data_IF_521097620688
#
_entry.id   IF_521097620688
#
_cell.length_a   1.000
_cell.length_b   1.000
_cell.length_c   1.000
_cell.angle_alpha   90.00
_cell.angle_beta   90.00
_cell.angle_gamma   90.00
#
_symmetry.space_group_name_H-M   'P 1'
#
loop_
_entity.id
_entity.type
_entity.pdbx_description
1 polymer ?
#
# COMPACT_ATOMS: atom_id res chain seq x y z
N UNK A 1 166.65 1.84 50.31
CA UNK A 1 167.61 1.93 51.34
C UNK A 1 169.49 1.49 50.72
N UNK A 2 170.20 2.22 50.47
CA UNK A 2 171.79 1.33 49.87
C UNK A 2 172.25 1.56 51.87
N UNK A 3 173.41 0.60 51.21
CA UNK A 3 174.92 0.70 52.26
C UNK A 3 175.23 -0.65 52.31
N UNK A 4 176.75 -0.26 51.32
CA UNK A 4 177.74 0.18 51.56
C UNK A 4 178.66 -1.15 52.28
N UNK A 5 179.99 -1.77 51.61
CA UNK A 5 181.11 -2.13 52.09
C UNK A 5 181.34 -2.11 53.45
N UNK A 6 182.41 -2.60 53.80
CA UNK A 6 183.16 -2.24 55.04
C UNK A 6 183.87 -3.62 56.04
N UNK A 7 185.55 -4.19 55.22
CA UNK A 7 185.90 -4.74 56.26
C UNK A 7 185.96 -6.09 57.10
N UNK A 8 186.28 -6.86 57.23
CA UNK A 8 187.75 -7.38 56.69
C UNK A 8 188.34 -8.38 58.23
N UNK A 9 188.58 -9.66 57.39
CA UNK A 9 190.09 -10.41 57.62
C UNK A 9 190.34 -10.77 56.81
N UNK A 10 191.45 -11.32 56.58
CA UNK A 10 192.12 -11.77 55.09
C UNK A 10 192.55 -13.45 55.77
N UNK A 11 191.91 -14.34 54.67
CA UNK A 11 192.52 -15.38 54.31
C UNK A 11 193.55 -15.96 53.47
N UNK A 12 194.64 -16.54 53.29
CA UNK A 12 195.63 -16.66 52.29
C UNK A 12 195.96 -17.44 51.48
N UNK A 13 195.75 -16.72 50.12
CA UNK A 13 196.65 -17.56 48.83
C UNK A 13 196.41 -19.03 48.70
N UNK A 14 196.31 -18.99 47.33
CA UNK A 14 196.43 -19.69 46.42
C UNK A 14 196.15 -18.95 45.45
N UNK A 15 197.54 -17.97 44.79
CA UNK A 15 197.07 -17.46 43.49
C UNK A 15 197.96 -18.37 42.83
N UNK A 16 197.12 -19.51 41.99
CA UNK A 16 198.19 -20.39 41.21
C UNK A 16 196.99 -20.38 40.00
N UNK A 17 197.60 -20.72 38.75
CA UNK A 17 197.12 -20.61 37.53
C UNK A 17 195.94 -21.60 37.59
N UNK A 18 194.92 -21.87 37.23
CA UNK A 18 193.96 -22.48 36.42
C UNK A 18 193.40 -23.94 36.84
N UNK A 19 193.56 -23.38 38.14
CA UNK A 19 192.33 -24.25 39.15
C UNK A 19 193.44 -25.66 39.48
N UNK A 20 194.62 -25.92 39.38
CA UNK A 20 195.30 -27.13 39.51
C UNK A 20 195.38 -27.09 41.09
N UNK A 21 195.23 -26.37 41.70
CA UNK A 21 194.98 -26.40 43.39
C UNK A 21 193.75 -27.10 43.79
N UNK A 22 192.93 -27.17 43.20
CA UNK A 22 191.35 -27.18 43.51
C UNK A 22 191.42 -28.65 43.03
N UNK A 23 191.59 -29.20 41.81
CA UNK A 23 191.85 -30.66 41.73
C UNK A 23 193.05 -31.42 42.38
N UNK A 24 194.22 -31.17 42.85
CA UNK A 24 195.02 -31.82 43.98
C UNK A 24 193.86 -31.97 45.30
N UNK A 25 193.18 -30.95 45.65
CA UNK A 25 192.58 -31.09 47.09
C UNK A 25 191.84 -32.37 46.42
N UNK A 26 190.81 -32.28 45.81
CA UNK A 26 189.49 -33.26 45.22
C UNK A 26 190.19 -34.84 45.11
N UNK A 27 191.45 -34.58 43.94
CA UNK A 27 191.86 -36.02 44.28
C UNK A 27 192.59 -36.92 45.39
N UNK A 28 193.29 -36.26 46.07
CA UNK A 28 193.68 -36.41 47.72
C UNK A 28 192.22 -36.84 48.81
N UNK A 29 191.07 -36.20 48.72
CA UNK A 29 189.91 -36.38 49.52
C UNK A 29 189.17 -37.86 48.56
N UNK A 30 189.55 -38.08 47.53
CA UNK A 30 188.79 -39.26 46.77
C UNK A 30 189.96 -40.39 47.01
N UNK A 31 191.27 -40.67 47.09
CA UNK A 31 191.76 -41.44 47.61
C UNK A 31 191.64 -41.95 49.24
N UNK A 32 191.53 -41.09 49.86
CA UNK A 32 191.23 -41.46 51.07
C UNK A 32 189.48 -42.02 51.31
N UNK A 33 188.86 -41.51 50.88
CA UNK A 33 187.14 -42.11 50.61
C UNK A 33 187.06 -43.68 50.43
N UNK A 34 188.24 -43.97 49.31
CA UNK A 34 188.48 -45.55 48.52
C UNK A 34 189.03 -46.57 49.02
N UNK A 35 189.71 -46.26 50.24
CA UNK A 35 190.98 -47.20 50.68
C UNK A 35 190.56 -48.35 51.78
N UNK A 36 190.47 -49.56 50.72
CA UNK A 36 190.04 -50.82 51.67
C UNK A 36 191.17 -50.67 53.02
N UNK A 37 190.46 -50.89 54.44
CA UNK A 37 191.27 -51.73 55.68
C UNK A 37 190.27 -50.88 56.58
N UNK A 38 191.16 -50.64 58.09
CA UNK A 38 190.70 -50.13 59.29
C UNK A 38 190.46 -48.72 59.39
N UNK A 39 191.67 -48.06 58.28
CA UNK A 39 191.33 -46.59 58.50
C UNK A 39 190.26 -45.75 57.57
N UNK A 40 189.99 -46.67 56.63
CA UNK A 40 188.87 -45.83 55.77
C UNK A 40 187.46 -46.47 56.67
N UNK A 41 187.27 -47.47 57.33
CA UNK A 41 186.46 -47.83 58.11
C UNK A 41 186.08 -46.58 59.85
N UNK A 42 187.14 -46.24 59.87
CA UNK A 42 186.91 -45.28 61.43
C UNK A 42 186.86 -44.39 60.19
N UNK A 43 187.69 -43.22 59.32
CA UNK A 43 187.12 -42.14 58.58
C UNK A 43 185.59 -41.96 58.58
N UNK A 44 184.62 -43.18 57.61
CA UNK A 44 183.33 -43.06 57.53
C UNK A 44 182.79 -43.32 59.16
N UNK A 45 182.89 -43.89 59.88
CA UNK A 45 182.55 -43.56 61.02
C UNK A 45 182.32 -42.56 61.95
N UNK A 46 183.36 -41.88 61.68
CA UNK A 46 183.95 -40.01 61.76
C UNK A 46 182.83 -39.93 60.97
N UNK A 47 182.52 -39.95 59.85
CA UNK A 47 182.03 -38.77 58.76
C UNK A 47 180.31 -39.15 59.38
N UNK A 48 179.92 -40.37 60.14
CA UNK A 48 179.05 -41.29 60.07
C UNK A 48 178.51 -39.93 61.46
N UNK A 49 179.53 -40.07 62.48
CA UNK A 49 179.72 -39.58 63.59
C UNK A 49 179.11 -38.19 63.11
N UNK A 50 180.08 -37.56 62.54
CA UNK A 50 179.85 -35.41 62.33
C UNK A 50 178.37 -35.38 61.14
N UNK A 51 177.95 -36.63 60.79
CA UNK A 51 176.88 -36.45 60.12
C UNK A 51 175.42 -36.33 61.65
N UNK A 52 175.84 -37.16 62.13
CA UNK A 52 174.94 -37.44 63.46
C UNK A 52 175.05 -36.16 64.47
N UNK A 53 176.04 -35.61 64.61
CA UNK A 53 176.24 -34.18 64.92
C UNK A 53 175.56 -33.06 64.53
N UNK A 54 176.10 -33.33 62.77
CA UNK A 54 175.09 -32.37 62.21
C UNK A 54 173.70 -31.75 62.37
N UNK A 55 173.22 -33.40 62.16
CA UNK A 55 171.48 -33.38 62.21
C UNK A 55 171.58 -33.38 63.71
N UNK A 56 171.81 -33.45 64.83
CA UNK A 56 171.36 -33.25 66.42
C UNK A 56 171.72 -31.68 66.51
N UNK A 57 172.35 -31.13 65.88
CA UNK A 57 172.93 -29.60 65.89
C UNK A 57 171.62 -29.18 64.97
N UNK A 58 171.22 -29.19 63.82
CA UNK A 58 170.03 -29.29 63.01
C UNK A 58 168.51 -29.67 63.61
N UNK A 59 168.47 -30.72 64.18
CA UNK A 59 167.29 -31.00 64.87
C UNK A 59 167.39 -30.00 66.58
N UNK A 60 168.47 -29.57 67.16
CA UNK A 60 168.45 -28.58 68.10
C UNK A 60 168.15 -27.49 67.41
N UNK A 61 168.46 -27.41 66.42
CA UNK A 61 168.75 -25.81 66.14
C UNK A 61 166.47 -25.73 65.66
N UNK A 62 166.70 -26.53 65.11
CA UNK A 62 165.16 -26.37 64.84
C UNK A 62 163.83 -26.78 65.84
N UNK A 63 164.47 -27.94 66.97
CA UNK A 63 164.20 -27.55 68.20
C UNK A 63 164.19 -26.51 68.89
N UNK A 64 164.66 -25.90 68.97
CA UNK A 64 164.86 -24.64 69.25
C UNK A 64 164.36 -22.94 69.08
N UNK A 65 164.29 -23.73 67.06
CA UNK A 65 163.37 -22.72 66.70
C UNK A 65 162.04 -22.48 66.64
N UNK A 66 161.58 -23.69 66.96
CA UNK A 66 159.79 -24.63 67.24
C UNK A 66 160.04 -24.29 68.78
N UNK A 67 160.66 -24.71 69.87
CA UNK A 67 160.02 -24.49 71.10
C UNK A 67 161.03 -23.40 71.52
N UNK A 68 161.50 -21.99 71.30
CA UNK A 68 161.49 -20.44 71.87
C UNK A 68 160.46 -19.81 72.25
N UNK A 69 160.84 -19.31 72.75
CA UNK A 69 159.34 -18.56 72.67
C UNK A 69 158.88 -17.95 71.90
N UNK A 70 159.89 -17.44 70.84
CA UNK A 70 159.61 -16.68 69.24
C UNK A 70 158.83 -17.72 68.74
N UNK A 71 159.30 -18.97 68.58
CA UNK A 71 158.82 -20.44 67.78
C UNK A 71 157.53 -20.45 68.20
N UNK A 72 157.16 -20.95 68.96
CA UNK A 72 155.94 -21.20 69.59
C UNK A 72 155.02 -19.84 69.68
N UNK A 73 155.50 -18.54 69.69
CA UNK A 73 154.93 -17.60 69.67
C UNK A 73 154.16 -17.34 68.14
N UNK A 74 154.84 -18.03 66.92
CA UNK A 74 154.84 -17.90 65.97
C UNK A 74 153.76 -19.01 65.34
N UNK A 75 154.35 -20.26 66.11
CA UNK A 75 153.03 -21.19 66.42
C UNK A 75 151.59 -20.96 66.51
N UNK A 76 151.26 -20.22 67.28
CA UNK A 76 150.40 -19.59 68.00
C UNK A 76 149.53 -18.20 67.44
N UNK A 77 150.91 -17.59 66.51
CA UNK A 77 150.43 -16.75 65.50
C UNK A 77 149.58 -17.52 64.05
N UNK A 78 149.96 -18.36 63.52
CA UNK A 78 149.94 -18.81 62.59
C UNK A 78 148.59 -19.59 62.89
N UNK A 79 148.27 -20.68 64.12
CA UNK A 79 146.82 -21.41 65.02
C UNK A 79 145.82 -20.35 64.50
N UNK A 80 146.56 -18.94 65.32
CA UNK A 80 145.01 -17.73 65.16
C UNK A 80 145.03 -17.14 63.97
N UNK A 81 145.97 -17.24 62.99
CA UNK A 81 145.76 -17.00 61.64
C UNK A 81 144.95 -17.88 61.26
N UNK A 82 144.97 -19.23 61.29
CA UNK A 82 143.96 -20.28 60.75
C UNK A 82 142.78 -20.34 61.12
N UNK A 83 142.82 -20.43 62.25
CA UNK A 83 141.29 -20.46 63.01
C UNK A 83 140.55 -18.77 62.52
N UNK A 84 141.08 -18.23 62.42
CA UNK A 84 140.87 -16.27 62.01
C UNK A 84 140.36 -17.09 60.41
N UNK A 85 140.93 -17.17 59.87
CA UNK A 85 140.74 -17.98 58.10
C UNK A 85 139.24 -18.58 58.64
N UNK A 86 138.93 -19.76 59.05
CA UNK A 86 137.82 -20.81 59.10
C UNK A 86 137.12 -19.82 60.18
N UNK A 87 137.11 -19.20 60.60
CA UNK A 87 136.03 -18.19 61.27
C UNK A 87 135.27 -17.38 60.21
N UNK A 88 136.25 -16.76 59.46
CA UNK A 88 135.82 -15.89 58.72
C UNK A 88 135.16 -16.55 57.75
N UNK A 89 135.37 -17.53 57.12
CA UNK A 89 135.04 -18.71 56.21
C UNK A 89 133.36 -19.06 57.11
N UNK A 90 133.31 -19.44 57.85
CA UNK A 90 132.01 -19.45 58.45
C UNK A 90 131.11 -18.56 58.86
N UNK A 91 131.40 -17.31 59.06
CA UNK A 91 130.71 -16.47 59.41
C UNK A 91 130.08 -15.80 57.45
N UNK A 92 131.27 -16.13 56.82
CA UNK A 92 130.47 -15.98 55.31
C UNK A 92 129.43 -16.35 54.85
N UNK A 93 129.86 -18.08 54.71
CA UNK A 93 129.01 -19.12 54.61
C UNK A 93 127.32 -18.77 55.15
N UNK A 94 127.31 -18.73 56.93
CA UNK A 94 126.45 -18.52 57.52
C UNK A 94 125.67 -16.92 56.84
N UNK A 95 126.46 -15.91 57.16
CA UNK A 95 125.59 -15.03 56.02
C UNK A 95 125.14 -15.13 54.47
N UNK A 96 125.46 -15.79 53.85
CA UNK A 96 125.31 -16.14 52.36
C UNK A 96 124.03 -17.84 52.79
N UNK A 97 124.15 -18.11 53.53
CA UNK A 97 122.68 -18.44 53.59
C UNK A 97 122.15 -17.96 54.59
N UNK A 98 122.26 -17.12 55.20
CA UNK A 98 121.02 -16.05 55.44
C UNK A 98 120.44 -15.13 54.58
N UNK A 99 121.39 -14.88 53.54
CA UNK A 99 120.80 -14.16 52.39
C UNK A 99 120.31 -15.13 51.52
N UNK A 100 120.17 -16.29 50.99
CA UNK A 100 119.76 -17.26 50.55
C UNK A 100 118.29 -17.83 51.52
N UNK A 101 117.85 -17.81 52.32
CA UNK A 101 116.92 -17.79 53.26
C UNK A 101 115.73 -16.34 52.65
N UNK A 102 116.73 -15.16 53.12
CA UNK A 102 115.59 -13.79 52.89
C UNK A 102 115.34 -13.93 51.38
N UNK A 103 116.06 -14.58 50.63
CA UNK A 103 115.60 -14.18 49.35
C UNK A 103 114.90 -15.36 48.80
N UNK A 104 115.10 -16.44 49.56
CA UNK A 104 113.49 -17.24 49.16
C UNK A 104 112.50 -16.87 49.40
N UNK A 105 112.64 -16.36 51.52
CA UNK A 105 111.29 -16.02 51.62
C UNK A 105 110.52 -14.64 50.80
N UNK A 106 111.40 -13.73 50.37
CA UNK A 106 111.42 -12.96 49.91
C UNK A 106 110.25 -13.07 47.84
N UNK A 107 111.00 -14.26 47.46
CA UNK A 107 110.33 -14.69 46.72
C UNK A 107 109.25 -15.57 46.68
N UNK A 108 108.90 -16.52 47.90
CA UNK A 108 107.99 -16.85 48.30
C UNK A 108 106.34 -15.72 48.65
N UNK A 109 107.11 -14.87 49.23
CA UNK A 109 106.01 -13.69 49.37
C UNK A 109 105.48 -12.98 48.28
N UNK A 110 106.23 -12.78 47.39
CA UNK A 110 105.99 -12.48 45.84
C UNK A 110 105.47 -13.20 44.85
N UNK A 111 105.31 -14.77 45.39
CA UNK A 111 104.62 -15.77 44.52
C UNK A 111 103.46 -15.70 45.54
N UNK A 112 103.18 -15.64 46.57
CA UNK A 112 101.78 -15.42 47.11
C UNK A 112 100.81 -14.28 47.11
N UNK A 113 101.55 -13.09 46.70
CA UNK A 113 101.15 -12.12 46.24
C UNK A 113 100.01 -11.82 45.02
N UNK A 114 101.10 -12.35 43.68
CA UNK A 114 100.95 -12.73 42.71
C UNK A 114 99.82 -14.05 41.90
N UNK A 115 99.97 -15.05 43.49
CA UNK A 115 98.47 -15.84 43.33
C UNK A 115 97.30 -15.52 43.60
N UNK A 116 97.26 -14.55 45.01
CA UNK A 116 96.45 -13.72 45.47
C UNK A 116 95.56 -12.61 44.01
N UNK A 117 96.62 -11.87 43.80
CA UNK A 117 96.40 -11.05 42.57
C UNK A 117 95.29 -11.85 41.64
N UNK A 118 96.12 -13.10 40.55
CA UNK A 118 95.26 -13.36 39.83
C UNK A 118 94.05 -14.69 39.92
N UNK A 119 94.04 -15.10 41.46
CA UNK A 119 92.95 -15.03 42.20
C UNK A 119 91.62 -13.95 42.37
N UNK A 120 91.81 -12.84 42.44
CA UNK A 120 91.27 -12.14 42.67
C UNK A 120 90.64 -11.59 40.87
N UNK A 121 91.74 -11.83 40.26
CA UNK A 121 91.23 -11.45 38.78
C UNK A 121 90.54 -12.44 37.90
N UNK A 122 90.89 -13.32 38.35
CA UNK A 122 90.19 -14.61 37.80
C UNK A 122 88.42 -14.60 38.70
N UNK A 123 88.19 -14.41 39.82
CA UNK A 123 87.05 -14.19 40.32
C UNK A 123 86.33 -12.99 40.04
N UNK A 124 86.79 -11.98 39.56
CA UNK A 124 86.20 -10.59 38.87
C UNK A 124 86.07 -11.07 37.52
N UNK A 125 86.50 -11.91 36.58
CA UNK A 125 86.44 -11.88 35.10
C UNK A 125 85.21 -13.03 35.74
N UNK A 126 84.88 -14.05 36.23
CA UNK A 126 83.75 -14.81 36.42
C UNK A 126 82.52 -13.77 37.09
N UNK A 127 82.71 -12.59 37.79
CA UNK A 127 81.36 -12.39 38.08
C UNK A 127 81.06 -11.34 37.03
N UNK A 128 82.18 -10.81 36.04
CA UNK A 128 81.77 -10.19 34.92
C UNK A 128 81.39 -10.98 33.87
N UNK A 129 81.99 -12.31 33.45
CA UNK A 129 80.93 -12.99 32.52
C UNK A 129 79.41 -13.67 33.03
N UNK A 130 79.46 -13.93 34.63
CA UNK A 130 77.69 -14.19 34.69
C UNK A 130 77.21 -13.08 34.74
N UNK A 131 77.48 -11.91 35.21
CA UNK A 131 76.42 -10.82 34.81
C UNK A 131 76.14 -10.10 33.75
N UNK A 132 77.36 -10.57 32.31
CA UNK A 132 77.31 -10.52 30.93
C UNK A 132 76.44 -11.48 30.58
N UNK A 133 76.37 -13.05 30.97
CA UNK A 133 75.58 -13.98 30.52
C UNK A 133 74.07 -13.54 31.05
N UNK A 134 73.80 -12.89 32.24
CA UNK A 134 72.63 -12.77 32.67
C UNK A 134 71.57 -11.53 31.68
N UNK A 135 72.57 -10.43 31.51
CA UNK A 135 71.95 -9.01 30.61
C UNK A 135 71.81 -9.83 29.07
N UNK A 136 72.69 -11.07 28.74
CA UNK A 136 72.05 -11.61 27.07
C UNK A 136 70.60 -12.34 27.23
N UNK A 137 70.81 -13.24 28.34
CA UNK A 137 69.52 -14.09 28.95
C UNK A 137 68.13 -12.92 29.05
N UNK A 138 68.49 -11.79 29.68
CA UNK A 138 67.28 -10.60 29.67
C UNK A 138 67.24 -9.93 28.40
N UNK A 139 68.00 -10.10 27.57
CA UNK A 139 67.88 -9.08 26.21
C UNK A 139 67.15 -9.70 25.79
N UNK A 140 67.72 -10.95 25.51
CA UNK A 140 66.95 -12.50 24.80
C UNK A 140 65.58 -12.57 25.04
N UNK A 141 65.03 -12.43 26.19
CA UNK A 141 63.42 -12.73 26.86
C UNK A 141 62.72 -11.63 26.03
N UNK A 142 63.65 -10.11 26.40
CA UNK A 142 62.65 -9.46 26.03
C UNK A 142 62.45 -9.05 24.59
N UNK A 143 63.57 -9.66 23.87
CA UNK A 143 63.34 -9.72 22.38
C UNK A 143 62.37 -10.62 21.94
N UNK A 144 62.02 -11.96 22.70
CA UNK A 144 61.02 -12.78 22.49
C UNK A 144 59.65 -12.41 22.63
N UNK A 145 59.85 -11.64 24.21
CA UNK A 145 58.58 -11.19 24.87
C UNK A 145 57.92 -9.54 23.50
N UNK A 146 58.67 -9.18 22.70
CA UNK A 146 58.32 -8.21 21.77
C UNK A 146 57.98 -8.02 20.38
N UNK A 147 58.58 -9.36 20.13
CA UNK A 147 58.35 -10.54 19.06
C UNK A 147 56.50 -11.08 19.08
N UNK A 148 56.65 -11.83 20.18
CA UNK A 148 54.98 -12.11 20.26
C UNK A 148 54.11 -11.01 20.64
N UNK A 149 54.39 -9.81 21.10
CA UNK A 149 53.60 -8.79 21.39
C UNK A 149 53.32 -8.17 19.87
N UNK A 150 54.46 -8.04 18.83
CA UNK A 150 54.55 -7.99 17.61
C UNK A 150 53.38 -8.61 16.47
N UNK A 151 53.75 -10.01 16.94
CA UNK A 151 52.87 -11.24 16.40
C UNK A 151 51.48 -11.40 16.71
N UNK A 152 50.90 -11.19 17.82
CA UNK A 152 49.76 -10.75 18.69
C UNK A 152 49.06 -9.10 17.97
N UNK A 153 49.83 -8.09 17.85
CA UNK A 153 49.01 -6.96 17.28
C UNK A 153 48.62 -7.04 15.70
N UNK A 154 49.83 -7.76 15.02
CA UNK A 154 49.46 -8.18 13.86
C UNK A 154 48.55 -9.31 13.24
N UNK A 155 47.95 -10.07 14.56
CA UNK A 155 46.94 -10.91 14.16
C UNK A 155 45.84 -10.39 14.52
N UNK A 156 45.88 -9.14 15.81
CA UNK A 156 44.45 -8.37 15.89
C UNK A 156 44.00 -7.48 14.92
N UNK A 157 45.25 -6.60 13.78
CA UNK A 157 45.32 -5.70 13.17
C UNK A 157 44.65 -6.63 11.72
N UNK A 158 44.90 -7.83 11.50
CA UNK A 158 44.46 -8.91 10.65
C UNK A 158 42.81 -9.30 10.77
N UNK A 159 42.49 -9.65 12.00
CA UNK A 159 41.51 -9.50 12.14
C UNK A 159 39.84 -8.40 12.33
N UNK A 160 40.92 -7.26 12.57
CA UNK A 160 39.83 -6.28 12.64
C UNK A 160 39.91 -5.82 11.20
N UNK A 161 40.99 -5.92 10.46
CA UNK A 161 40.31 -5.67 8.69
C UNK A 161 39.29 -6.59 8.37
N UNK A 162 39.74 -7.80 8.54
CA UNK A 162 39.07 -8.81 7.68
C UNK A 162 37.43 -8.55 8.42
N UNK A 163 37.62 -8.38 9.55
CA UNK A 163 35.88 -8.07 10.17
C UNK A 163 35.33 -6.22 9.83
N UNK A 164 36.26 -5.38 9.09
CA UNK A 164 36.24 -3.91 8.09
C UNK A 164 35.67 -4.55 7.08
N UNK A 165 36.33 -5.51 6.09
CA UNK A 165 35.84 -5.98 5.34
C UNK A 165 34.32 -6.54 4.70
N UNK A 166 34.05 -7.27 6.31
CA UNK A 166 32.71 -8.11 6.26
C UNK A 166 31.25 -7.25 6.39
N UNK A 167 32.19 -6.09 7.15
CA UNK A 167 30.89 -5.13 7.41
C UNK A 167 30.53 -4.41 6.35
N UNK A 168 31.37 -4.21 5.65
CA UNK A 168 31.35 -3.30 4.30
C UNK A 168 30.68 -3.89 3.60
N UNK A 169 30.63 -5.22 3.48
CA UNK A 169 30.11 -6.37 2.07
C UNK A 169 28.83 -6.12 3.00
N UNK A 170 28.31 -6.49 3.89
CA UNK A 170 27.10 -6.51 5.00
C UNK A 170 26.37 -5.57 4.58
N UNK A 171 27.01 -4.15 4.50
CA UNK A 171 26.33 -2.82 4.25
C UNK A 171 25.73 -2.61 3.04
N UNK A 172 26.41 -3.07 1.84
CA UNK A 172 26.57 -3.39 0.51
C UNK A 172 25.00 -4.30 0.23
N UNK A 173 25.37 -5.18 0.99
CA UNK A 173 24.36 -6.51 0.50
C UNK A 173 22.71 -5.49 1.32
N UNK A 174 22.57 -5.60 2.72
CA UNK A 174 21.48 -4.48 2.89
C UNK A 174 21.02 -3.47 2.62
N UNK A 175 22.25 -2.29 1.66
CA UNK A 175 21.80 -0.94 0.46
C UNK A 175 21.06 -1.85 -0.87
N UNK A 176 21.38 -2.87 -1.32
CA UNK A 176 20.90 -3.42 -2.44
C UNK A 176 20.02 -4.14 -2.64
N UNK A 177 19.66 -4.74 -0.83
CA UNK A 177 18.10 -5.54 -0.88
C UNK A 177 17.29 -4.35 -0.39
N UNK A 178 17.64 -3.12 0.20
CA UNK A 178 16.25 -1.89 0.23
C UNK A 178 16.00 -1.51 -1.18
N UNK A 179 17.38 -1.27 -1.80
CA UNK A 179 16.82 -0.62 -3.61
C UNK A 179 16.14 -1.90 -4.16
N UNK A 180 15.97 -3.14 -3.57
CA UNK A 180 14.94 -4.14 -4.30
C UNK A 180 13.74 -3.98 -4.10
N UNK A 181 13.76 -3.96 -2.62
CA UNK A 181 12.36 -3.70 -2.19
C UNK A 181 11.71 -2.53 -2.62
N UNK A 182 12.33 -1.20 -2.57
CA UNK A 182 11.73 0.19 -3.03
C UNK A 182 11.53 -0.12 -4.54
N UNK A 183 12.27 -1.15 -5.27
CA UNK A 183 11.65 -1.16 -6.83
C UNK A 183 10.16 -1.83 -7.33
N UNK A 184 10.36 -3.19 -6.06
CA UNK A 184 9.39 -3.85 -5.89
C UNK A 184 7.86 -2.94 -5.22
N UNK A 185 8.19 -2.48 -4.39
CA UNK A 185 7.38 -1.54 -3.83
C UNK A 185 6.35 -0.51 -4.83
N UNK A 186 7.72 0.01 -5.63
CA UNK A 186 7.59 1.09 -6.66
C UNK A 186 6.21 0.87 -7.96
N UNK A 187 6.75 -0.61 -7.97
CA UNK A 187 5.79 -1.78 -9.06
C UNK A 187 4.59 -1.43 -8.70
N UNK A 188 4.40 -2.36 -7.57
CA UNK A 188 3.14 -2.42 -6.52
C UNK A 188 2.56 -1.17 -6.51
N UNK A 189 2.96 -0.06 -6.17
CA UNK A 189 2.77 1.10 -6.56
C UNK A 189 2.09 1.44 -7.55
N UNK A 190 2.46 1.19 -8.48
CA UNK A 190 1.99 0.99 -10.04
C UNK A 190 0.96 0.67 -10.32
N UNK A 191 0.84 -0.86 -9.74
CA UNK A 191 -0.24 -1.70 -10.35
C UNK A 191 -1.15 -1.52 -9.25
N UNK A 192 -1.48 -0.61 -8.16
CA UNK A 192 -2.57 -0.22 -7.12
C UNK A 192 -2.88 1.14 -8.12
N UNK A 193 -2.33 2.01 -8.77
CA UNK A 193 -2.83 3.24 -9.57
C UNK A 193 -3.19 2.81 -10.71
N UNK A 194 -2.97 1.44 -11.51
CA UNK A 194 -3.41 1.09 -12.69
C UNK A 194 -4.76 0.85 -12.52
N UNK A 195 -4.50 -0.51 -11.29
CA UNK A 195 -5.95 -1.08 -10.94
C UNK A 195 -7.16 0.10 -10.71
N UNK A 196 -6.73 1.05 -9.82
CA UNK A 196 -7.85 2.16 -9.61
C UNK A 196 -8.73 2.82 -10.87
N UNK A 197 -7.21 2.94 -11.60
CA UNK A 197 -7.86 3.58 -12.85
C UNK A 197 -8.81 2.68 -13.66
N UNK A 198 -8.33 1.40 -13.44
CA UNK A 198 -9.35 0.18 -14.50
C UNK A 198 -10.58 0.41 -13.46
N UNK A 199 -10.61 0.29 -12.54
CA UNK A 199 -12.36 0.59 -11.72
C UNK A 199 -12.36 1.62 -11.73
N UNK A 200 -12.10 2.58 -11.61
CA UNK A 200 -12.86 4.08 -12.09
C UNK A 200 -13.55 4.02 -13.56
N UNK A 201 -12.62 3.99 -14.39
CA UNK A 201 -12.78 3.30 -15.95
C UNK A 201 -14.47 2.66 -15.62
N UNK A 202 -13.85 1.34 -15.27
CA UNK A 202 -15.04 0.01 -15.37
C UNK A 202 -16.77 1.00 -14.63
N UNK A 203 -16.39 1.77 -13.75
CA UNK A 203 -17.56 2.81 -13.17
C UNK A 203 -18.47 3.63 -13.96
N UNK A 204 -17.35 4.11 -14.50
CA UNK A 204 -18.10 5.46 -15.14
C UNK A 204 -18.86 4.18 -16.59
N UNK A 205 -18.54 3.58 -16.95
CA UNK A 205 -18.95 2.95 -17.63
C UNK A 205 -20.24 2.21 -17.52
N UNK A 206 -20.22 1.84 -16.29
CA UNK A 206 -21.50 0.87 -15.33
C UNK A 206 -22.52 1.96 -15.50
N UNK A 207 -21.93 3.08 -14.95
CA UNK A 207 -22.91 4.61 -14.66
C UNK A 207 -23.82 5.45 -16.07
N UNK A 208 -22.49 4.82 -17.34
CA UNK A 208 -23.46 4.87 -18.44
C UNK A 208 -24.36 4.16 -18.87
N UNK A 209 -24.11 3.10 -19.09
CA UNK A 209 -25.23 1.59 -19.08
C UNK A 209 -26.02 1.76 -18.47
N UNK A 210 -26.17 2.35 -17.27
CA UNK A 210 -27.09 2.74 -16.12
C UNK A 210 -28.11 3.25 -16.72
N UNK A 211 -27.66 4.71 -17.26
CA UNK A 211 -28.17 5.80 -17.68
C UNK A 211 -28.65 5.77 -19.37
N UNK A 212 -28.05 5.00 -20.53
CA UNK A 212 -28.38 4.31 -21.45
C UNK A 212 -30.09 3.43 -21.09
N UNK A 213 -29.86 2.54 -20.45
CA UNK A 213 -30.49 1.67 -20.08
C UNK A 213 -32.44 2.69 -19.55
N UNK A 214 -32.06 3.39 -18.61
CA UNK A 214 -32.86 4.39 -18.03
C UNK A 214 -33.80 5.44 -18.93
N UNK A 215 -32.97 6.05 -19.56
CA UNK A 215 -33.37 6.53 -21.18
C UNK A 215 -34.35 5.63 -21.92
N UNK A 216 -33.83 4.42 -22.39
CA UNK A 216 -34.47 3.32 -23.28
C UNK A 216 -35.98 2.84 -22.35
N UNK A 217 -35.30 2.69 -21.16
CA UNK A 217 -36.73 2.35 -20.63
C UNK A 217 -38.04 3.65 -20.45
N UNK A 218 -37.34 4.58 -20.33
CA UNK A 218 -38.45 6.01 -20.30
C UNK A 218 -39.26 5.94 -22.11
N UNK A 219 -38.20 5.67 -22.80
CA UNK A 219 -38.73 5.51 -24.24
C UNK A 219 -39.78 4.48 -24.78
N UNK A 220 -39.40 3.64 -23.88
CA UNK A 220 -40.14 2.35 -24.29
C UNK A 220 -41.50 2.89 -23.40
N UNK A 221 -41.92 3.16 -22.24
CA UNK A 221 -42.90 3.50 -21.26
C UNK A 221 -43.45 4.76 -22.50
N UNK A 222 -42.79 6.15 -22.85
CA UNK A 222 -43.52 6.70 -24.00
C UNK A 222 -44.33 5.76 -25.22
N UNK A 223 -43.22 5.03 -25.76
CA UNK A 223 -44.19 3.91 -26.97
C UNK A 223 -45.32 3.39 -26.57
N UNK A 224 -45.21 2.59 -25.80
CA UNK A 224 -46.04 1.96 -24.57
C UNK A 224 -47.50 3.06 -24.78
N UNK A 225 -47.52 4.53 -23.64
CA UNK A 225 -48.46 5.22 -23.41
C UNK A 225 -48.75 5.87 -24.52
N UNK A 226 -48.46 5.92 -25.51
CA UNK A 226 -48.70 6.21 -27.26
C UNK A 226 -49.32 5.06 -27.99
N UNK A 227 -49.02 3.54 -28.23
CA UNK A 227 -49.86 2.60 -28.38
C UNK A 227 -51.16 2.65 -27.73
N UNK A 228 -51.02 2.74 -26.46
CA UNK A 228 -52.37 3.10 -25.35
C UNK A 228 -53.02 3.82 -26.39
N UNK A 229 -53.01 5.28 -26.26
CA UNK A 229 -53.37 6.52 -26.92
C UNK A 229 -54.00 6.05 -28.30
N UNK A 230 -53.60 5.64 -29.30
CA UNK A 230 -53.84 5.14 -30.31
C UNK A 230 -55.07 4.63 -30.57
N UNK A 231 -54.53 3.36 -29.82
CA UNK A 231 -55.93 2.33 -29.05
C UNK A 231 -56.94 3.00 -28.60
N UNK A 232 -56.76 3.81 -28.02
CA UNK A 232 -57.98 4.57 -27.72
C UNK A 232 -58.62 5.44 -28.48
N UNK A 233 -58.02 5.97 -29.72
CA UNK A 233 -58.42 6.89 -30.49
C UNK A 233 -59.21 6.21 -31.46
N UNK A 234 -58.49 4.91 -31.73
CA UNK A 234 -58.79 3.93 -32.95
C UNK A 234 -60.60 3.52 -31.79
N UNK A 235 -60.69 3.09 -31.25
CA UNK A 235 -61.87 2.57 -30.73
C UNK A 235 -63.10 3.62 -30.24
N UNK A 236 -62.42 4.66 -30.30
CA UNK A 236 -63.14 6.02 -30.30
C UNK A 236 -63.54 6.33 -31.43
N UNK A 237 -63.05 6.17 -32.64
CA UNK A 237 -63.24 6.24 -34.02
C UNK A 237 -64.17 5.31 -34.23
N UNK A 238 -63.88 3.94 -33.72
CA UNK A 238 -65.02 2.79 -34.01
C UNK A 238 -66.39 3.07 -33.25
N UNK A 239 -66.68 3.67 -32.03
CA UNK A 239 -67.46 3.91 -31.27
C UNK A 239 -68.50 5.76 -32.31
N UNK A 240 -67.69 6.15 -32.78
CA UNK A 240 -68.30 7.37 -33.52
C UNK A 240 -68.51 6.77 -35.05
N UNK A 241 -67.95 5.45 -35.69
CA UNK A 241 -68.26 5.11 -36.93
C UNK A 241 -69.75 4.38 -36.62
N UNK A 242 -69.54 3.71 -35.91
CA UNK A 242 -71.16 2.88 -35.09
C UNK A 242 -72.33 3.90 -35.09
N UNK A 243 -72.29 5.04 -33.89
CA UNK A 243 -73.02 5.92 -33.81
C UNK A 243 -73.33 6.58 -35.34
N UNK A 244 -72.44 6.75 -36.17
CA UNK A 244 -72.78 7.43 -37.54
C UNK A 244 -73.65 6.35 -38.44
N UNK A 245 -73.10 5.17 -38.34
CA UNK A 245 -74.05 4.16 -38.44
C UNK A 245 -75.13 3.93 -38.22
N UNK A 246 -75.43 4.21 -36.54
CA UNK A 246 -77.02 3.97 -36.07
C UNK A 246 -77.67 5.18 -36.53
N UNK A 247 -77.15 6.39 -36.38
CA UNK A 247 -78.06 7.42 -36.92
C UNK A 247 -78.22 7.46 -38.59
N UNK A 248 -77.34 7.10 -39.40
CA UNK A 248 -78.06 6.98 -40.73
C UNK A 248 -78.88 5.79 -41.04
N UNK A 249 -79.05 4.74 -40.14
CA UNK A 249 -79.72 3.54 -39.99
C UNK A 249 -81.37 4.68 -39.20
N UNK A 250 -81.21 5.48 -38.90
CA UNK A 250 -82.13 5.95 -38.19
C UNK A 250 -83.05 6.80 -39.04
N UNK A 251 -82.00 7.42 -39.70
CA UNK A 251 -82.29 8.34 -40.86
C UNK A 251 -83.01 7.68 -42.27
N UNK A 252 -82.67 6.28 -42.78
CA UNK A 252 -83.19 5.74 -43.05
C UNK A 252 -84.40 5.22 -42.77
N UNK A 253 -84.90 4.69 -41.95
CA UNK A 253 -86.07 4.58 -41.02
C UNK A 253 -87.06 5.97 -40.98
N UNK A 254 -86.65 7.14 -40.14
CA UNK A 254 -87.42 8.30 -40.73
C UNK A 254 -87.79 8.38 -42.15
N UNK A 255 -87.04 8.24 -42.54
CA UNK A 255 -87.46 8.54 -44.52
C UNK A 255 -88.61 7.96 -44.79
N UNK A 256 -88.10 6.18 -44.60
CA UNK A 256 -89.28 5.31 -44.86
C UNK A 256 -90.67 5.52 -44.05
N UNK A 257 -90.88 6.22 -42.92
CA UNK A 257 -91.94 6.29 -42.18
C UNK A 257 -92.61 7.68 -42.96
N UNK A 258 -91.18 9.03 -43.53
CA UNK A 258 -91.73 9.73 -43.90
C UNK A 258 -92.96 9.65 -45.29
N UNK A 259 -92.06 8.79 -46.24
CA UNK A 259 -92.55 8.00 -47.48
C UNK A 259 -93.85 7.61 -46.67
N UNK A 260 -93.62 6.26 -45.91
CA UNK A 260 -95.03 5.71 -45.72
C UNK A 260 -96.19 6.95 -45.22
N UNK A 261 -96.06 8.01 -44.66
CA UNK A 261 -96.79 9.36 -44.35
C UNK A 261 -97.31 10.06 -45.03
N UNK A 262 -96.61 10.09 -46.27
CA UNK A 262 -96.72 10.75 -47.98
C UNK A 262 -97.89 9.87 -48.59
N UNK A 263 -97.39 8.62 -48.67
CA UNK A 263 -98.19 7.88 -49.10
C UNK A 263 -99.82 7.42 -48.90
N UNK A 264 -99.98 7.16 -47.17
CA UNK A 264 -101.20 7.88 -46.37
C UNK A 264 -101.89 9.31 -46.56
N UNK A 265 -101.30 10.35 -46.88
CA UNK A 265 -101.81 11.09 -47.10
C UNK A 265 -102.09 11.45 -48.67
N UNK A 266 -101.55 10.83 -49.23
CA UNK A 266 -101.51 11.04 -50.59
C UNK A 266 -103.43 10.05 -50.78
N UNK A 267 -102.88 8.92 -50.52
CA UNK A 267 -104.44 8.24 -50.23
C UNK A 267 -105.36 8.68 -49.53
N UNK A 268 -105.01 9.55 -48.56
CA UNK A 268 -106.49 9.83 -47.81
C UNK A 268 -106.81 11.38 -49.45
N UNK A 269 -105.94 12.05 -49.83
CA UNK A 269 -106.17 13.00 -50.45
C UNK A 269 -107.05 12.51 -51.65
N UNK A 270 -106.39 11.71 -52.45
CA UNK A 270 -107.82 10.60 -53.43
C UNK A 270 -108.82 10.22 -53.02
N UNK A 271 -109.06 9.58 -51.84
CA UNK A 271 -110.21 9.44 -51.09
C UNK A 271 -111.30 10.65 -50.74
N UNK A 272 -110.52 11.67 -50.55
CA UNK A 272 -111.17 12.67 -50.09
C UNK A 272 -111.52 13.64 -51.71
N UNK A 273 -111.23 13.33 -52.71
CA UNK A 273 -111.41 14.25 -54.31
C UNK A 273 -112.80 12.50 -54.68
N UNK A 274 -112.38 11.59 -54.63
CA UNK A 274 -113.59 10.41 -54.77
C UNK A 274 -114.94 10.62 -53.87
N UNK A 275 -114.67 11.71 -52.67
CA UNK A 275 -115.96 11.49 -51.99
C UNK A 275 -116.46 13.01 -52.69
N UNK A 276 -115.59 14.08 -52.70
CA UNK A 276 -116.05 15.39 -53.62
C UNK A 276 -116.53 14.79 -55.09
N UNK A 277 -116.06 14.16 -55.65
CA UNK A 277 -116.55 13.85 -56.87
C UNK A 277 -118.25 12.53 -56.81
N UNK A 278 -118.37 12.36 -55.88
CA UNK A 278 -119.28 11.76 -55.63
C UNK A 278 -120.75 12.68 -54.90
N UNK A 279 -120.11 13.43 -54.07
CA UNK A 279 -121.04 14.48 -53.41
C UNK A 279 -121.22 15.89 -54.48
N UNK A 280 -120.77 15.96 -55.78
CA UNK A 280 -120.79 17.13 -57.00
C UNK A 280 -121.85 16.14 -57.43
N UNK A 281 -121.68 14.96 -57.77
CA UNK A 281 -122.40 13.95 -58.46
C UNK A 281 -123.85 14.02 -58.20
N UNK A 282 -123.68 14.11 -56.73
CA UNK A 282 -125.27 13.81 -55.73
C UNK A 282 -125.82 15.10 -55.88
N UNK A 283 -125.56 16.02 -56.18
CA UNK A 283 -125.73 17.76 -55.99
C UNK A 283 -126.04 17.85 -57.55
N UNK A 284 -125.73 17.47 -58.40
CA UNK A 284 -125.94 17.42 -59.75
C UNK A 284 -127.37 16.83 -60.01
N UNK A 285 -127.35 15.68 -59.09
CA UNK A 285 -128.64 14.24 -59.43
C UNK A 285 -129.67 15.40 -58.72
N UNK A 286 -129.59 15.82 -57.57
CA UNK A 286 -130.77 16.48 -56.96
C UNK A 286 -130.86 18.19 -57.48
N UNK A 287 -130.20 18.69 -57.96
CA UNK A 287 -130.62 19.68 -59.33
C UNK A 287 -131.07 19.56 -59.75
N UNK A 288 -130.64 18.24 -60.64
CA UNK A 288 -132.06 17.76 -61.62
C UNK A 288 -133.10 17.38 -61.61
N UNK A 289 -133.26 16.49 -59.95
CA UNK A 289 -134.85 16.52 -59.78
C UNK A 289 -135.50 18.23 -58.67
N UNK A 290 -134.96 19.00 -58.45
CA UNK A 290 -135.33 20.20 -58.11
C UNK A 290 -135.84 20.74 -59.47
N UNK A 291 -135.34 20.95 -60.25
CA UNK A 291 -135.92 21.47 -61.87
C UNK A 291 -136.87 20.61 -61.94
N UNK A 292 -137.01 19.56 -62.34
CA UNK A 292 -138.19 18.38 -62.74
C UNK A 292 -138.83 18.61 -61.40
N UNK A 293 -138.93 18.97 -60.43
CA UNK A 293 -140.17 19.10 -59.50
C UNK A 293 -140.66 20.29 -59.45
N UNK A 294 -140.02 21.48 -59.65
CA UNK A 294 -140.31 23.13 -60.00
C UNK A 294 -140.82 22.91 -61.34
N UNK A 295 -140.78 22.11 -62.57
CA UNK A 295 -141.21 21.73 -63.67
C UNK A 295 -142.77 21.36 -63.36
N UNK A 296 -143.13 20.02 -62.20
CA UNK A 296 -144.54 19.83 -62.18
C UNK A 296 -145.09 20.63 -61.18
N UNK A 297 -144.41 21.68 -60.04
CA UNK A 297 -145.36 22.30 -59.42
C UNK A 297 -145.73 23.46 -60.66
N UNK A 298 -144.90 23.92 -61.60
CA UNK A 298 -145.27 24.71 -62.33
C UNK A 298 -146.81 23.99 -63.11
N UNK A 299 -146.89 23.32 -63.71
CA UNK A 299 -147.69 22.65 -64.41
C UNK A 299 -148.88 22.27 -63.26
N UNK A 300 -149.29 22.46 -62.45
CA UNK A 300 -149.77 21.81 -60.85
C UNK A 300 -150.20 23.50 -60.77
N UNK A 301 -150.16 24.34 -60.21
CA UNK A 301 -150.16 25.60 -60.63
C UNK A 301 -150.80 26.00 -61.46
N UNK A 302 -150.16 25.71 -63.10
CA UNK A 302 -151.70 26.25 -64.01
C UNK A 302 -152.74 25.56 -63.76
N UNK A 303 -152.78 24.08 -63.43
CA UNK A 303 -154.41 23.44 -63.21
C UNK A 303 -154.43 24.05 -62.40
N UNK A 304 -154.67 24.36 -61.36
CA UNK A 304 -154.87 25.12 -59.65
C UNK A 304 -155.62 26.41 -60.90
N UNK A 305 -154.36 27.34 -61.43
CA UNK A 305 -155.56 28.81 -61.95
C UNK A 305 -156.72 28.10 -63.44
N UNK A 306 -156.79 27.00 -63.76
CA UNK A 306 -157.93 26.61 -64.48
C UNK A 306 -158.87 26.47 -63.81
N UNK A 307 -158.89 25.29 -62.97
CA UNK A 307 -159.99 25.20 -61.95
C UNK A 307 -160.74 26.28 -60.82
N UNK A 308 -159.76 27.04 -60.85
CA UNK A 308 -160.12 28.55 -59.82
C UNK A 308 -161.63 29.45 -61.04
N UNK A 309 -160.38 29.62 -62.20
CA UNK A 309 -161.49 30.04 -63.46
C UNK A 309 -162.73 29.50 -63.60
N UNK A 310 -163.02 27.60 -63.84
CA UNK A 310 -163.68 27.02 -63.94
C UNK A 310 -164.88 27.19 -62.32
N UNK A 311 -164.42 27.26 -61.32
CA UNK A 311 -165.10 27.31 -60.10
C UNK A 311 -165.96 28.74 -60.08
N UNK A 312 -165.13 30.48 -60.76
CA UNK A 312 -165.79 31.38 -60.73
C UNK A 312 -167.11 31.48 -61.77
N UNK A 313 -166.71 30.60 -62.63
CA UNK A 313 -167.92 30.16 -63.95
C UNK A 313 -169.05 29.48 -63.22
N UNK A 314 -169.01 28.64 -62.60
CA UNK A 314 -170.02 28.12 -62.07
C UNK A 314 -170.63 28.98 -60.60
N UNK A 315 -170.13 29.99 -60.06
CA UNK A 315 -170.64 30.18 -58.88
C UNK A 315 -171.07 31.88 -59.64
N UNK A 316 -170.62 32.31 -61.07
CA UNK A 316 -171.82 33.00 -62.03
C UNK A 316 -172.63 32.70 -62.10
N UNK A 317 -173.07 31.52 -62.29
CA UNK A 317 -174.26 30.67 -62.86
C UNK A 317 -174.89 29.99 -61.68
N UNK A 318 -174.93 30.01 -60.50
CA UNK A 318 -175.55 29.70 -59.04
C UNK A 318 -176.22 31.63 -59.08
N UNK A 319 -175.26 32.71 -59.00
CA UNK A 319 -175.94 33.84 -58.46
C UNK A 319 -177.01 33.94 -59.53
N UNK A 320 -177.01 33.50 -61.35
CA UNK A 320 -177.64 33.92 -62.11
C UNK A 320 -179.05 33.01 -61.66
N UNK A 321 -179.22 32.03 -61.64
CA UNK A 321 -179.88 30.58 -61.33
C UNK A 321 -181.26 31.33 -59.44
N UNK A 322 -180.27 31.93 -58.81
CA UNK A 322 -181.22 32.58 -57.32
C UNK A 322 -181.67 33.41 -57.83
N UNK A 323 -181.08 34.99 -58.50
CA UNK A 323 -182.04 35.97 -59.13
C UNK A 323 -183.17 35.19 -60.15
N UNK A 324 -183.49 34.42 -60.39
CA UNK A 324 -184.42 34.02 -61.00
C UNK A 324 -185.40 33.15 -60.39
N UNK A 325 -184.94 32.49 -59.33
CA UNK A 325 -185.66 31.56 -58.10
C UNK A 325 -186.44 32.90 -57.30
N UNK A 326 -185.75 34.21 -57.16
CA UNK A 326 -186.47 35.24 -55.99
C UNK A 326 -187.82 36.11 -57.25
N UNK A 327 -187.42 36.34 -58.39
CA UNK A 327 -188.49 36.64 -59.45
C UNK A 327 -189.58 35.43 -59.45
N UNK A 328 -189.53 34.41 -59.18
CA UNK A 328 -190.64 33.54 -59.47
C UNK A 328 -191.01 32.92 -58.05
N UNK A 329 -190.98 33.27 -57.14
CA UNK A 329 -191.31 34.02 -56.05
C UNK A 329 -192.03 35.08 -55.66
N UNK A 330 -191.69 36.01 -55.87
CA UNK A 330 -192.42 37.21 -55.83
C UNK A 330 -193.53 37.29 -56.77
N UNK A 331 -193.65 36.69 -58.17
CA UNK A 331 -194.65 36.35 -58.88
C UNK A 331 -195.61 35.06 -58.14
N UNK A 332 -195.38 34.24 -57.52
CA UNK A 332 -196.49 33.89 -56.70
C UNK A 332 -196.86 34.31 -55.45
N UNK A 333 -196.32 34.77 -54.75
CA UNK A 333 -196.56 36.05 -53.67
C UNK A 333 -197.97 36.65 -53.76
N UNK A 334 -197.42 37.49 -55.21
CA UNK A 334 -198.21 38.45 -56.13
C UNK A 334 -199.89 37.88 -56.63
N UNK A 335 -199.54 36.78 -57.09
CA UNK A 335 -200.43 35.68 -56.87
C UNK A 335 -201.56 35.23 -56.06
N UNK A 336 -200.85 34.99 -54.81
CA UNK A 336 -201.50 34.59 -53.58
C UNK A 336 -202.12 35.99 -52.74
N UNK A 337 -201.47 37.05 -53.14
CA UNK A 337 -202.44 38.62 -52.51
C UNK A 337 -203.03 38.40 -53.32
N UNK A 338 -204.08 38.43 -54.53
CA UNK A 338 -204.57 38.47 -55.31
C UNK A 338 -206.47 37.48 -54.94
N UNK A 339 -205.61 36.36 -54.76
CA UNK A 339 -206.72 35.47 -54.26
C UNK A 339 -207.15 35.74 -52.78
N UNK A 340 -206.39 36.20 -52.08
CA UNK A 340 -207.00 37.10 -50.29
C UNK A 340 -208.03 38.03 -50.89
N UNK A 341 -207.43 38.84 -51.69
CA UNK A 341 -208.33 39.87 -52.09
C UNK A 341 -209.51 39.56 -52.81
N UNK A 342 -209.81 38.27 -53.55
CA UNK A 342 -211.15 37.94 -53.88
C UNK A 342 -212.01 37.06 -52.49
N UNK A 343 -211.24 36.50 -51.45
CA UNK A 343 -211.81 36.03 -50.42
C UNK A 343 -212.50 37.22 -49.32
N UNK A 344 -212.02 38.15 -49.39
CA UNK A 344 -212.68 39.01 -47.97
C UNK A 344 -214.16 39.57 -49.29
N UNK A 345 -214.05 39.85 -50.31
CA UNK A 345 -215.20 40.55 -51.11
C UNK A 345 -216.41 39.42 -51.15
N UNK A 346 -216.36 38.41 -50.84
CA UNK A 346 -217.21 37.13 -50.61
C UNK A 346 -217.70 37.25 -49.14
N UNK A 347 -216.60 36.96 -48.01
CA UNK A 347 -217.49 36.88 -46.86
C UNK A 347 -218.25 38.36 -46.12
N UNK A 348 -217.95 39.33 -46.27
CA UNK A 348 -219.09 41.15 -46.21
C UNK A 348 -220.22 40.65 -46.72
N UNK A 349 -220.55 39.82 -48.15
CA UNK A 349 -221.64 39.73 -48.75
C UNK A 349 -222.60 38.83 -48.05
N UNK A 350 -222.15 38.09 -47.45
CA UNK A 350 -222.74 37.16 -46.56
C UNK A 350 -223.51 37.50 -45.09
N UNK A 351 -222.88 38.60 -44.65
CA UNK A 351 -223.27 39.01 -43.51
C UNK A 351 -224.69 40.25 -43.41
N UNK A 352 -224.63 40.53 -45.04
CA UNK A 352 -225.71 41.15 -44.98
C UNK A 352 -227.21 40.28 -45.43
N UNK A 353 -226.94 38.96 -45.44
CA UNK A 353 -228.29 38.22 -45.51
C UNK A 353 -228.53 37.61 -43.89
N UNK A 354 -228.09 37.10 -43.20
CA UNK A 354 -228.16 36.15 -41.81
C UNK A 354 -229.25 37.54 -41.05
N UNK A 355 -229.32 38.45 -40.79
CA UNK A 355 -230.16 39.52 -40.06
C UNK A 355 -231.41 39.74 -40.10
N UNK A 356 -232.00 39.38 -40.91
CA UNK A 356 -233.72 39.46 -41.61
C UNK A 356 -234.64 38.17 -41.10
N UNK A 357 -234.28 37.30 -40.44
CA UNK A 357 -235.22 35.97 -40.01
C UNK A 357 -235.09 35.98 -38.95
N UNK A 358 -235.81 36.06 -38.10
CA UNK A 358 -236.47 35.66 -36.34
C UNK A 358 -235.75 36.35 -35.29
N UNK A 359 -236.09 37.12 -34.36
CA UNK A 359 -235.63 37.46 -33.43
C UNK A 359 -236.19 36.89 -32.27
N UNK A 360 -235.63 36.28 -31.16
CA UNK A 360 -235.89 36.49 -29.49
C UNK A 360 -234.76 36.67 -28.91
N UNK A 361 -234.23 37.07 -27.80
CA UNK A 361 -233.10 36.49 -26.75
C UNK A 361 -231.84 36.96 -27.55
N UNK A 362 -230.96 37.59 -27.81
CA UNK A 362 -230.28 38.05 -26.82
C UNK A 362 -229.01 36.97 -25.83
N UNK A 363 -227.34 37.32 -26.07
CA UNK A 363 -226.56 38.27 -26.46
C UNK A 363 -225.78 37.63 -26.83
N UNK A 364 -224.62 38.03 -28.13
CA UNK A 364 -223.64 37.13 -28.42
C UNK A 364 -222.12 37.88 -28.40
N UNK A 365 -220.95 37.27 -28.58
CA UNK A 365 -219.83 37.65 -29.10
C UNK A 365 -218.54 38.72 -28.49
N UNK A 366 -217.55 39.00 -28.51
CA UNK A 366 -216.47 38.02 -29.60
C UNK A 366 -214.83 37.91 -28.62
N UNK A 367 -214.18 37.59 -29.80
CA UNK A 367 -212.31 37.93 -29.21
C UNK A 367 -212.05 37.15 -29.18
N UNK A 368 -210.61 35.91 -29.98
CA UNK A 368 -209.58 36.53 -30.77
C UNK A 368 -208.46 37.02 -30.33
N UNK A 369 -206.95 36.83 -30.97
CA UNK A 369 -206.04 37.55 -30.86
C UNK A 369 -204.92 36.33 -29.98
N UNK A 370 -203.82 36.42 -30.60
CA UNK A 370 -202.93 36.81 -31.99
C UNK A 370 -201.84 36.23 -31.95
N UNK A 371 -201.44 35.63 -33.40
CA UNK A 371 -199.79 35.13 -33.85
C UNK A 371 -199.20 36.34 -34.20
#
# INVERSE_FOLDING_TARGET
MPQRAGAGRPFRYCRDNDGACQRASRNSRMRHRNAPGLPGQVARTWEAVDRLDQIVETLTEALHAELSPVGVERQLAQARAEAATEIAAAQTERDEARREVEDAAAAVAQAREQARTAATERDTAQADAARSAERADRDAEQARQAEAARDEARRAATAAEALRVQAERDREAARQELRTVRAERDTERGRVADLTAERDTARADADRATRDAGEAHERAQRWQAEVEDVRRQVEQARADAARARAGAADAVRAREEADRARDRAETAARQAEAVRLEADATAGHLRSELTAAAARAGTLADELAAARRAAATAEGRLTELTVRLHAAEADRDSAQQRVAQLAGQVSDLAAALARLGSGAASAAGPDVAAR
#
